data_IF_812184337166
#
_entry.id   IF_812184337166
#
_cell.length_a   1.000
_cell.length_b   1.000
_cell.length_c   1.000
_cell.angle_alpha   90.00
_cell.angle_beta   90.00
_cell.angle_gamma   90.00
#
_symmetry.space_group_name_H-M   'P 1'
#
loop_
_entity.id
_entity.type
_entity.pdbx_description
1 polymer ?
#
# COMPACT_ATOMS: atom_id res chain seq x y z
N UNK A 1 -7.59 6.06 19.75
CA UNK A 1 -7.75 5.93 20.17
C UNK A 1 -9.04 4.41 20.66
N UNK A 2 -10.36 5.59 20.20
CA UNK A 2 -11.60 5.53 21.02
C UNK A 2 -12.13 4.06 20.07
N UNK A 3 -11.52 3.92 19.16
CA UNK A 3 -11.55 2.84 17.88
C UNK A 3 -11.55 1.27 18.23
N UNK A 4 -10.20 1.33 18.76
CA UNK A 4 -9.40 0.09 19.47
C UNK A 4 -9.72 -0.18 20.45
N UNK A 5 -11.05 0.60 21.33
CA UNK A 5 -11.15 0.02 22.77
C UNK A 5 -12.77 -0.07 22.09
N UNK A 6 -12.97 0.30 21.44
CA UNK A 6 -14.61 -0.03 20.78
C UNK A 6 -14.44 -1.70 20.43
N UNK A 7 -13.51 -1.91 19.42
CA UNK A 7 -13.23 -2.91 18.46
C UNK A 7 -13.03 -4.17 19.96
N UNK A 8 -12.02 -4.13 21.20
CA UNK A 8 -12.59 -4.42 22.50
C UNK A 8 -13.96 -4.71 22.89
N UNK A 9 -14.27 -3.88 23.26
CA UNK A 9 -16.02 -3.95 23.69
C UNK A 9 -17.14 -4.95 22.57
N UNK A 10 -16.93 -4.94 21.24
CA UNK A 10 -17.36 -5.26 20.46
C UNK A 10 -17.08 -6.61 20.21
N UNK A 11 -16.25 -7.32 20.57
CA UNK A 11 -15.93 -8.39 20.80
C UNK A 11 -16.23 -9.38 21.45
N UNK A 12 -17.16 -8.65 22.71
CA UNK A 12 -18.00 -9.24 23.35
C UNK A 12 -19.23 -9.24 22.96
N UNK A 13 -19.81 -8.84 21.92
CA UNK A 13 -21.49 -8.63 21.70
C UNK A 13 -21.82 -9.56 20.21
N UNK A 14 -23.01 -9.21 19.87
CA UNK A 14 -23.31 -10.32 19.12
C UNK A 14 -23.34 -10.22 17.84
N UNK A 15 -23.21 -11.42 16.94
CA UNK A 15 -22.17 -11.71 15.65
C UNK A 15 -23.14 -10.24 14.54
N UNK A 16 -24.06 -10.03 14.95
CA UNK A 16 -25.02 -9.21 13.74
C UNK A 16 -24.32 -7.42 13.82
N UNK A 17 -23.78 -7.10 15.29
CA UNK A 17 -23.48 -5.95 15.10
C UNK A 17 -22.12 -5.81 15.23
N UNK A 18 -21.20 -6.62 15.02
CA UNK A 18 -19.88 -6.86 14.83
C UNK A 18 -19.39 -6.55 12.97
N UNK A 19 -20.72 -7.54 12.41
CA UNK A 19 -20.99 -7.34 10.90
C UNK A 19 -21.46 -6.31 10.56
N UNK A 20 -21.98 -5.77 11.09
CA UNK A 20 -22.66 -3.97 11.07
C UNK A 20 -21.64 -3.37 10.83
N UNK A 21 -20.42 -3.40 12.06
CA UNK A 21 -19.33 -2.20 12.56
C UNK A 21 -18.56 -2.60 11.50
N UNK A 22 -18.03 -4.26 10.46
CA UNK A 22 -17.03 -4.52 9.42
C UNK A 22 -17.85 -4.06 8.09
N UNK A 23 -18.58 -3.67 7.35
CA UNK A 23 -19.61 -3.11 6.90
C UNK A 23 -19.35 -1.91 6.79
N UNK A 24 -19.65 -1.53 7.28
CA UNK A 24 -19.19 0.30 7.80
C UNK A 24 -18.08 0.55 7.89
N UNK A 25 -17.24 0.01 8.15
CA UNK A 25 -15.91 0.25 8.49
C UNK A 25 -15.00 0.26 6.74
N UNK A 26 -15.79 -0.99 5.82
CA UNK A 26 -15.37 -0.96 4.52
C UNK A 26 -15.82 0.11 3.76
N UNK A 27 -16.73 0.55 4.06
CA UNK A 27 -17.56 1.70 3.64
C UNK A 27 -17.47 2.90 3.43
N UNK A 28 -16.91 3.06 4.89
CA UNK A 28 -16.57 4.54 5.39
C UNK A 28 -15.36 5.07 5.59
N UNK A 29 -15.00 3.70 6.40
CA UNK A 29 -13.83 4.17 7.55
C UNK A 29 -12.19 3.90 6.43
N UNK A 30 -12.05 2.83 5.66
CA UNK A 30 -10.79 2.50 4.38
C UNK A 30 -11.14 3.19 3.64
N UNK A 31 -12.12 3.61 2.97
CA UNK A 31 -12.13 5.08 1.94
C UNK A 31 -11.42 6.17 2.36
N UNK A 32 -11.94 6.53 3.66
CA UNK A 32 -11.28 7.83 4.24
C UNK A 32 -9.60 7.37 4.40
N UNK A 33 -9.46 6.19 5.03
CA UNK A 33 -8.02 6.20 5.34
C UNK A 33 -7.07 6.21 4.24
N UNK A 34 -7.84 5.94 2.58
CA UNK A 34 -7.30 6.08 1.65
C UNK A 34 -6.87 7.40 0.89
N UNK A 35 -8.13 8.19 1.40
CA UNK A 35 -8.25 9.84 0.80
C UNK A 35 -7.38 10.40 1.89
N UNK A 36 -7.14 10.44 2.89
CA UNK A 36 -6.13 10.51 3.80
C UNK A 36 -4.61 10.10 3.69
N UNK A 37 -4.23 9.22 2.77
CA UNK A 37 -3.41 8.62 2.81
C UNK A 37 -2.62 7.79 3.55
N UNK A 38 -3.24 7.18 4.78
CA UNK A 38 -2.73 6.50 5.78
C UNK A 38 -2.94 5.10 5.44
N UNK A 39 -2.23 4.62 4.82
CA UNK A 39 -2.21 3.29 3.61
C UNK A 39 -1.62 2.07 4.99
N UNK A 40 -1.22 2.32 5.83
CA UNK A 40 -1.79 1.32 7.11
C UNK A 40 -2.60 0.99 7.29
N UNK A 41 -3.05 2.42 8.57
CA UNK A 41 -4.36 2.40 8.90
C UNK A 41 -5.73 1.51 7.69
N UNK A 42 -5.48 2.10 6.57
CA UNK A 42 -6.13 1.53 5.08
C UNK A 42 -6.31 0.02 4.86
N UNK A 43 -5.24 -0.68 5.20
CA UNK A 43 -5.13 -1.93 5.08
C UNK A 43 -5.36 -2.93 6.88
N UNK A 44 -4.99 -2.17 7.25
CA UNK A 44 -5.45 -3.19 8.57
C UNK A 44 -7.12 -3.20 8.41
N UNK A 45 -7.73 -1.76 8.29
CA UNK A 45 -8.94 -1.61 8.74
C UNK A 45 -9.70 -2.75 7.69
N UNK A 46 -8.83 -2.69 6.30
CA UNK A 46 -9.66 -3.88 5.39
C UNK A 46 -9.64 -5.20 5.64
N UNK A 47 -8.28 -5.70 6.18
CA UNK A 47 -8.17 -7.21 6.60
C UNK A 47 -8.54 -7.72 7.87
N UNK A 48 -8.68 -7.21 8.68
CA UNK A 48 -9.64 -7.25 10.32
C UNK A 48 -11.70 -7.07 10.00
N UNK A 49 -12.01 -6.26 8.93
CA UNK A 49 -13.25 -6.43 8.39
C UNK A 49 -13.62 -7.74 7.76
N UNK A 50 -12.61 -7.93 7.03
CA UNK A 50 -12.56 -9.33 6.01
C UNK A 50 -12.57 -10.28 6.61
N UNK A 51 -11.99 -10.56 7.76
CA UNK A 51 -11.90 -11.25 8.72
C UNK A 51 -13.07 -11.59 8.99
N UNK A 52 -14.18 -10.66 9.61
CA UNK A 52 -15.21 -10.96 10.33
C UNK A 52 -16.25 -11.27 9.30
N UNK A 53 -16.22 -10.21 8.13
CA UNK A 53 -17.32 -10.60 6.98
C UNK A 53 -17.35 -11.90 6.49
N UNK A 54 -15.96 -12.43 6.27
CA UNK A 54 -15.28 -13.93 5.19
C UNK A 54 -14.71 -14.44 6.22
N UNK A 55 -15.00 -14.94 7.18
CA UNK A 55 -13.83 -15.50 8.07
C UNK A 55 -13.61 -17.04 7.83
N UNK A 56 -14.14 -18.03 6.76
CA UNK A 56 -13.74 -19.06 6.24
C UNK A 56 -12.63 -18.61 4.67
N UNK A 57 -13.21 -17.86 4.30
CA UNK A 57 -12.41 -17.41 3.09
C UNK A 57 -11.24 -16.46 3.28
N UNK A 58 -11.11 -15.73 4.43
CA UNK A 58 -10.05 -15.25 5.36
C UNK A 58 -8.99 -16.21 5.56
N UNK A 59 -9.52 -17.25 6.07
CA UNK A 59 -8.75 -18.61 6.61
C UNK A 59 -8.14 -19.21 5.37
N UNK A 60 -8.66 -19.40 4.64
CA UNK A 60 -8.70 -20.39 2.99
C UNK A 60 -7.03 -19.90 2.55
N UNK A 61 -7.65 -18.43 2.33
CA UNK A 61 -6.37 -17.83 1.59
C UNK A 61 -5.23 -17.14 2.82
N UNK A 62 -5.03 -16.96 3.94
CA UNK A 62 -4.48 -17.08 5.34
C UNK A 62 -3.40 -17.86 4.84
N UNK A 63 -4.25 -19.54 5.27
CA UNK A 63 -3.72 -20.98 4.83
C UNK A 63 -2.61 -21.28 3.83
N UNK A 64 -3.08 -20.62 2.87
CA UNK A 64 -2.49 -20.65 1.68
C UNK A 64 -1.22 -19.90 1.22
N UNK A 65 -0.99 -18.76 1.76
CA UNK A 65 0.26 -18.14 2.06
C UNK A 65 0.73 -18.25 3.09
N UNK A 66 0.63 -19.36 3.99
CA UNK A 66 1.63 -19.78 4.94
C UNK A 66 2.43 -21.02 4.42
N UNK A 67 1.50 -22.00 3.83
CA UNK A 67 2.08 -22.97 3.24
C UNK A 67 3.31 -22.37 1.98
N UNK A 68 3.36 -21.35 1.28
CA UNK A 68 4.05 -20.84 0.18
C UNK A 68 5.18 -20.03 1.22
N UNK A 69 4.94 -19.57 2.48
CA UNK A 69 6.05 -19.00 3.34
C UNK A 69 7.10 -19.09 2.81
N UNK A 70 8.09 -20.00 3.14
CA UNK A 70 9.79 -20.35 2.76
C UNK A 70 9.71 -20.41 1.65
N UNK A 71 9.17 -20.65 0.63
CA UNK A 71 9.55 -20.82 -0.56
C UNK A 71 9.55 -18.86 -1.24
N UNK A 72 8.37 -18.07 -0.70
CA UNK A 72 8.81 -16.97 -0.95
C UNK A 72 9.38 -16.11 -0.54
N UNK A 73 9.74 -15.96 1.01
CA UNK A 73 11.21 -15.61 1.22
C UNK A 73 12.21 -15.69 0.93
N UNK A 74 12.70 -17.21 0.27
CA UNK A 74 13.89 -17.66 -0.17
C UNK A 74 13.84 -16.90 -1.83
N UNK A 75 12.74 -16.44 -2.22
CA UNK A 75 12.67 -16.11 -4.03
C UNK A 75 12.79 -14.46 -3.66
N UNK A 76 12.37 -13.87 -2.27
CA UNK A 76 12.16 -12.64 -2.17
C UNK A 76 13.63 -12.12 -2.01
N UNK A 77 14.43 -12.87 -0.46
CA UNK A 77 15.90 -12.29 -0.33
C UNK A 77 16.56 -12.54 -1.75
N UNK A 78 16.63 -13.73 -2.60
CA UNK A 78 16.88 -13.85 -3.88
C UNK A 78 16.93 -12.39 -5.03
N UNK A 79 15.79 -12.10 -4.82
CA UNK A 79 15.39 -10.75 -5.92
C UNK A 79 15.90 -9.82 -5.17
N UNK A 80 15.95 -9.35 -3.73
CA UNK A 80 16.59 -8.50 -3.28
C UNK A 80 18.35 -8.03 -3.25
N UNK A 81 18.90 -9.38 -3.15
CA UNK A 81 20.25 -9.31 -3.43
C UNK A 81 20.71 -9.21 -4.92
N UNK A 82 20.02 -9.53 -5.87
CA UNK A 82 20.40 -9.00 -7.38
C UNK A 82 20.32 -7.78 -7.42
N UNK A 83 18.68 -7.02 -6.99
CA UNK A 83 18.79 -5.86 -7.08
C UNK A 83 19.66 -4.79 -6.58
N UNK A 84 20.04 -5.21 -5.19
CA UNK A 84 21.02 -4.61 -4.28
C UNK A 84 22.28 -4.36 -5.41
N UNK A 85 22.73 -5.56 -5.58
CA UNK A 85 24.18 -5.96 -6.15
C UNK A 85 24.49 -4.83 -7.49
N UNK A 86 22.80 -4.72 -8.26
CA UNK A 86 23.39 -3.85 -9.65
C UNK A 86 23.17 -2.21 -9.34
N UNK A 87 22.28 -2.28 -8.13
CA UNK A 87 22.26 -0.70 -7.74
C UNK A 87 23.45 0.00 -7.47
N UNK A 88 24.59 -1.07 -6.24
CA UNK A 88 25.78 -0.76 -5.78
C UNK A 88 26.42 -0.45 -7.30
N UNK A 89 26.84 -1.85 -8.20
CA UNK A 89 27.45 -1.34 -9.24
C UNK A 89 26.83 -0.14 -10.20
N UNK A 90 25.61 0.38 -10.36
CA UNK A 90 25.13 1.75 -10.93
C UNK A 90 25.66 2.83 -9.91
N UNK A 91 25.88 2.69 -8.75
CA UNK A 91 26.50 3.73 -7.95
C UNK A 91 25.48 4.86 -7.12
N UNK A 92 24.44 3.85 -7.20
CA UNK A 92 23.37 4.08 -6.00
C UNK A 92 23.79 3.26 -4.54
N UNK A 93 23.84 4.04 -3.81
CA UNK A 93 24.50 3.30 -2.41
C UNK A 93 23.86 3.69 -1.67
N UNK A 94 23.20 3.97 -1.38
CA UNK A 94 21.83 4.42 -0.60
C UNK A 94 20.65 3.84 -0.41
N UNK A 95 20.59 2.59 -1.27
CA UNK A 95 18.92 2.12 -1.59
C UNK A 95 18.50 1.35 0.04
N UNK A 96 17.14 1.23 0.28
CA UNK A 96 16.65 0.32 1.26
C UNK A 96 15.92 -0.64 0.33
N UNK A 97 16.34 -1.99 0.31
CA UNK A 97 15.33 -2.60 -0.45
C UNK A 97 14.95 -4.11 0.68
N UNK A 98 13.75 -4.30 0.30
CA UNK A 98 13.22 -5.27 0.97
C UNK A 98 11.58 -5.64 0.56
N UNK A 99 10.95 -7.41 0.82
CA UNK A 99 10.19 -7.40 0.27
C UNK A 99 8.49 -6.52 0.85
N UNK A 100 7.77 -6.74 0.58
CA UNK A 100 6.34 -5.94 0.96
C UNK A 100 5.36 -6.94 1.44
N UNK A 101 4.95 -7.34 2.56
CA UNK A 101 3.94 -8.56 2.81
C UNK A 101 2.67 -7.37 2.33
N UNK A 102 1.93 -8.87 1.48
CA UNK A 102 0.98 -8.74 0.95
C UNK A 102 -0.38 -8.67 2.11
N UNK A 103 -1.95 -7.56 2.33
CA UNK A 103 -2.75 -8.09 2.37
C UNK A 103 -3.79 -8.78 2.00
N UNK A 104 -4.26 -9.25 2.65
CA UNK A 104 -5.08 -10.35 2.81
C UNK A 104 -6.49 -10.03 2.22
N UNK A 105 -6.73 -9.04 2.14
CA UNK A 105 -8.02 -8.39 1.46
C UNK A 105 -7.91 -7.85 0.29
N UNK A 106 -6.40 -7.15 -0.04
CA UNK A 106 -6.04 -6.91 -1.48
C UNK A 106 -6.23 -7.89 -2.34
N UNK A 107 -5.58 -9.61 -1.86
CA UNK A 107 -5.48 -10.82 -2.37
C UNK A 107 -6.72 -10.80 -2.67
N UNK A 108 -7.60 -10.96 -1.83
CA UNK A 108 -9.20 -11.11 -2.16
C UNK A 108 -9.54 -10.48 -3.13
N UNK A 109 -9.33 -9.34 -3.18
CA UNK A 109 -9.98 -8.17 -4.41
C UNK A 109 -9.77 -8.49 -5.84
N UNK A 110 -8.31 -8.43 -5.63
CA UNK A 110 -7.50 -9.16 -6.94
C UNK A 110 -8.25 -10.58 -7.77
N UNK A 111 -8.30 -11.39 -6.35
CA UNK A 111 -9.32 -12.42 -7.30
C UNK A 111 -10.53 -12.60 -7.54
N UNK A 112 -11.59 -11.59 -6.86
CA UNK A 112 -12.84 -11.26 -6.88
C UNK A 112 -12.51 -10.44 -8.49
N UNK A 113 -11.85 -9.26 -8.48
CA UNK A 113 -11.39 -8.45 -10.11
C UNK A 113 -11.35 -9.15 -11.20
N UNK A 114 -10.23 -9.98 -11.06
CA UNK A 114 -10.28 -10.97 -12.27
C UNK A 114 -10.45 -12.20 -12.61
N UNK A 115 -11.46 -12.72 -11.52
CA UNK A 115 -12.08 -13.87 -11.58
C UNK A 115 -11.11 -15.03 -11.79
N UNK A 116 -10.45 -15.24 -11.08
CA UNK A 116 -8.98 -16.66 -10.67
C UNK A 116 -8.61 -16.63 -9.61
N UNK A 117 -8.67 -18.17 -9.03
CA UNK A 117 -8.20 -18.51 -8.05
C UNK A 117 -6.62 -17.57 -7.57
N UNK A 118 -6.58 -18.49 -6.40
CA UNK A 118 -5.28 -18.08 -5.53
C UNK A 118 -4.00 -18.27 -5.83
N UNK A 119 -4.09 -19.81 -6.37
CA UNK A 119 -3.09 -20.06 -7.13
C UNK A 119 -2.54 -18.91 -8.45
N UNK A 120 -3.45 -18.62 -9.12
CA UNK A 120 -3.20 -17.28 -10.47
C UNK A 120 -2.93 -15.92 -10.08
N UNK A 121 -2.97 -15.94 -8.60
CA UNK A 121 -2.55 -14.11 -8.33
C UNK A 121 -1.33 -14.56 -7.89
N UNK A 122 -0.80 -13.49 -9.34
CA UNK A 122 0.99 -13.82 -9.56
C UNK A 122 1.41 -12.90 -8.64
N UNK A 123 0.99 -11.46 -7.78
CA UNK A 123 1.28 -10.54 -7.02
C UNK A 123 1.42 -10.75 -5.84
N UNK A 124 1.55 -11.71 -4.93
CA UNK A 124 1.69 -12.31 -3.53
C UNK A 124 3.49 -12.05 -3.68
N UNK A 125 4.40 -11.96 -4.73
CA UNK A 125 5.38 -11.11 -4.40
C UNK A 125 5.43 -9.96 -4.59
N UNK A 126 6.19 -9.17 -3.60
CA UNK A 126 6.36 -7.83 -3.69
C UNK A 126 8.25 -7.31 -2.77
N UNK A 127 8.38 -6.44 -3.65
CA UNK A 127 9.42 -5.28 -3.63
C UNK A 127 9.26 -4.05 -3.54
N UNK A 128 9.54 -3.73 -2.46
CA UNK A 128 9.95 -2.03 -2.26
C UNK A 128 11.67 -1.72 -2.16
N UNK A 129 11.35 -0.60 -3.01
CA UNK A 129 13.18 -0.27 -3.13
C UNK A 129 12.87 1.54 -3.12
N UNK A 130 13.43 2.11 -1.99
CA UNK A 130 13.71 3.02 -0.90
C UNK A 130 14.92 3.92 -1.89
N UNK A 131 15.08 4.91 -2.35
CA UNK A 131 16.30 5.86 -2.56
C UNK A 131 16.50 7.17 -2.19
N UNK A 132 17.07 7.39 -2.26
CA UNK A 132 17.59 8.97 -2.01
C UNK A 132 17.09 9.96 -2.70
N UNK A 133 16.95 10.11 -3.92
CA UNK A 133 16.42 10.84 -4.94
C UNK A 133 15.86 10.30 -6.25
N UNK A 134 15.10 11.61 -6.71
CA UNK A 134 14.55 11.30 -8.10
C UNK A 134 14.91 10.12 -9.59
N UNK A 135 16.46 11.13 -9.90
CA UNK A 135 17.31 9.63 -10.53
C UNK A 135 17.41 8.80 -10.22
N UNK A 136 17.25 8.24 -9.30
CA UNK A 136 17.66 7.25 -8.31
C UNK A 136 16.75 6.24 -8.64
N UNK A 137 15.19 6.60 -8.58
CA UNK A 137 13.92 5.90 -8.77
C UNK A 137 14.52 5.71 -10.25
N UNK A 138 14.48 6.43 -10.88
CA UNK A 138 14.36 5.61 -12.70
C UNK A 138 15.50 5.23 -12.38
N UNK A 139 16.84 5.25 -12.52
CA UNK A 139 17.91 4.53 -12.27
C UNK A 139 17.39 2.91 -11.99
N UNK A 140 17.09 2.52 -10.60
CA UNK A 140 16.24 1.56 -10.70
C UNK A 140 15.48 0.93 -11.19
N UNK A 141 14.51 1.41 -11.91
CA UNK A 141 13.75 1.36 -12.67
C UNK A 141 14.41 0.76 -13.77
N UNK A 142 14.96 1.01 -14.85
CA UNK A 142 16.16 0.52 -15.61
C UNK A 142 16.64 -0.39 -15.04
N UNK A 143 17.32 -0.43 -14.29
CA UNK A 143 18.17 -1.67 -13.62
C UNK A 143 16.56 -2.89 -13.30
N UNK A 144 15.53 -3.04 -12.79
CA UNK A 144 14.98 -3.92 -12.64
C UNK A 144 14.33 -4.44 -14.07
N UNK A 145 13.96 -3.47 -15.11
CA UNK A 145 13.40 -3.82 -16.46
C UNK A 145 14.28 -4.66 -17.59
N UNK A 146 16.34 -4.52 -16.90
CA UNK A 146 16.98 -5.36 -17.47
C UNK A 146 17.35 -6.25 -16.80
N UNK A 147 16.84 -6.78 -15.64
CA UNK A 147 17.28 -7.72 -14.89
C UNK A 147 16.04 -8.86 -15.56
N UNK A 148 14.70 -8.20 -15.43
CA UNK A 148 13.53 -9.17 -15.74
C UNK A 148 12.79 -8.28 -16.75
N UNK A 149 11.98 -9.13 -17.57
CA UNK A 149 10.93 -8.64 -18.10
C UNK A 149 10.05 -7.87 -17.89
N UNK A 150 9.53 -6.61 -18.22
CA UNK A 150 8.08 -5.80 -17.33
C UNK A 150 7.16 -6.58 -18.39
N UNK A 151 6.03 -6.30 -17.21
CA UNK A 151 4.76 -6.53 -17.97
C UNK A 151 4.16 -5.74 -18.29
N UNK A 152 4.32 -4.63 -19.30
CA UNK A 152 3.58 -3.38 -20.06
C UNK A 152 2.38 -2.85 -19.46
N UNK A 153 1.58 -4.20 -18.97
CA UNK A 153 0.04 -2.97 -18.50
C UNK A 153 0.12 -3.08 -17.17
N UNK A 154 0.89 -3.63 -16.80
CA UNK A 154 1.33 -3.16 -14.96
C UNK A 154 2.08 -2.56 -14.55
N UNK A 155 2.68 -1.67 -15.16
CA UNK A 155 3.33 0.17 -14.95
C UNK A 155 2.27 1.31 -14.87
N UNK A 156 3.08 1.76 -13.70
CA UNK A 156 1.77 2.88 -13.56
C UNK A 156 3.08 4.01 -12.86
N UNK A 157 3.73 5.03 -13.46
CA UNK A 157 4.66 6.20 -13.06
C UNK A 157 3.48 7.70 -12.17
N UNK A 158 3.43 7.54 -11.02
CA UNK A 158 2.39 8.16 -10.34
C UNK A 158 3.77 8.84 -8.86
N UNK A 159 4.84 9.43 -10.17
CA UNK A 159 5.53 10.46 -9.76
C UNK A 159 5.50 11.49 -10.53
N UNK A 160 5.51 11.13 -12.25
CA UNK A 160 4.79 12.02 -12.67
C UNK A 160 3.47 12.56 -12.67
N UNK A 161 2.48 11.75 -12.65
CA UNK A 161 1.18 11.42 -12.46
C UNK A 161 1.00 11.01 -10.68
N UNK A 162 1.16 12.00 -9.52
CA UNK A 162 0.20 11.91 -8.76
C UNK A 162 -1.37 11.27 -8.46
N UNK A 163 -1.50 10.31 -7.18
CA UNK A 163 -2.74 10.40 -7.40
C UNK A 163 -3.42 11.36 -6.52
N UNK A 164 -4.82 11.68 -6.29
CA UNK A 164 -4.98 12.37 -5.83
C UNK A 164 -5.23 12.91 -4.67
N UNK A 165 -4.52 11.73 -3.72
CA UNK A 165 -4.14 11.74 -2.59
C UNK A 165 -2.50 12.35 -2.34
N UNK A 166 -2.02 12.97 -3.17
CA UNK A 166 -0.36 13.10 -3.21
C UNK A 166 0.23 11.74 -3.04
N UNK A 167 -0.21 10.54 -3.23
CA UNK A 167 0.76 9.26 -3.43
C UNK A 167 1.99 9.46 -4.30
N UNK A 168 2.97 9.59 -4.22
CA UNK A 168 4.09 9.45 -5.40
C UNK A 168 4.56 8.16 -5.40
N UNK A 169 5.25 7.58 -6.46
CA UNK A 169 5.82 6.01 -6.35
C UNK A 169 5.52 5.39 -8.26
N UNK A 170 6.78 4.70 -8.05
CA UNK A 170 6.85 3.92 -9.83
C UNK A 170 6.35 2.32 -8.89
N UNK A 171 5.23 2.20 -9.56
CA UNK A 171 5.04 0.57 -9.89
C UNK A 171 5.22 -0.25 -10.87
N UNK A 172 6.30 -1.14 -10.97
CA UNK A 172 5.98 -1.94 -12.19
C UNK A 172 5.77 -3.57 -11.75
N UNK A 173 5.86 -4.47 -12.74
CA UNK A 173 5.65 -5.50 -12.36
C UNK A 173 6.79 -6.49 -13.52
N UNK A 174 7.18 -7.37 -13.58
CA UNK A 174 8.55 -8.35 -13.80
C UNK A 174 7.87 -9.60 -13.80
N UNK A 175 8.12 -10.12 -15.29
CA UNK A 175 8.33 -11.88 -14.75
C UNK A 175 9.89 -12.14 -15.09
N UNK A 176 10.00 -12.76 -14.21
CA UNK A 176 10.90 -13.62 -13.66
C UNK A 176 11.98 -14.84 -14.85
N UNK A 177 12.83 -15.35 -14.60
CA UNK A 177 13.45 -16.47 -15.44
C UNK A 177 12.50 -17.54 -15.32
N UNK A 178 12.13 -18.04 -13.99
CA UNK A 178 11.26 -18.83 -13.87
C UNK A 178 9.32 -18.82 -13.85
N UNK A 179 8.93 -18.01 -14.42
CA UNK A 179 8.00 -17.59 -15.01
C UNK A 179 7.41 -16.37 -13.76
N UNK A 180 7.50 -16.28 -12.84
CA UNK A 180 7.12 -15.59 -11.62
C UNK A 180 7.09 -14.10 -12.02
N UNK A 181 6.03 -13.86 -11.51
CA UNK A 181 5.35 -12.50 -11.73
C UNK A 181 6.01 -12.12 -9.94
N UNK A 182 6.95 -10.65 -10.26
CA UNK A 182 7.13 -9.94 -9.36
C UNK A 182 6.95 -7.97 -9.08
N UNK A 183 6.04 -7.89 -8.10
CA UNK A 183 5.79 -6.30 -8.11
C UNK A 183 6.60 -5.58 -7.38
N UNK A 184 6.95 -4.15 -8.19
CA UNK A 184 8.44 -3.84 -7.70
C UNK A 184 7.88 -2.25 -7.16
N UNK A 185 8.03 -1.40 -6.22
CA UNK A 185 7.45 -0.26 -5.86
C UNK A 185 8.76 0.30 -5.63
N UNK A 186 9.26 1.89 -6.49
CA UNK A 186 10.24 2.67 -5.92
C UNK A 186 10.08 3.82 -5.82
N UNK A 187 10.14 4.27 -4.93
CA UNK A 187 10.08 5.99 -4.40
C UNK A 187 11.41 6.17 -3.32
N UNK A 188 11.42 7.82 -3.25
CA UNK A 188 12.29 8.20 -2.55
C UNK A 188 11.90 7.94 -0.84
N UNK A 189 12.95 8.18 -0.23
CA UNK A 189 12.60 8.54 1.38
C UNK A 189 11.48 10.02 1.99
N UNK A 190 11.47 10.68 1.05
CA UNK A 190 10.78 11.72 0.94
C UNK A 190 8.60 11.18 0.68
N UNK A 191 8.82 10.63 -0.56
CA UNK A 191 7.44 10.12 -0.96
C UNK A 191 7.50 8.78 0.03
N UNK A 192 8.38 8.15 0.79
CA UNK A 192 8.03 6.75 1.35
C UNK A 192 7.30 7.65 2.65
N UNK A 193 8.08 8.63 3.40
CA UNK A 193 7.33 8.94 4.55
C UNK A 193 5.98 9.53 4.36
N UNK A 194 5.71 10.14 3.18
CA UNK A 194 4.57 10.56 2.77
C UNK A 194 3.52 9.69 2.56
N UNK A 195 3.65 8.30 1.86
CA UNK A 195 3.10 7.00 2.16
C UNK A 195 2.78 6.64 3.08
N UNK A 196 3.50 6.78 4.26
CA UNK A 196 3.03 6.21 5.54
C UNK A 196 2.39 6.88 6.72
N UNK A 197 2.72 8.67 6.76
CA UNK A 197 1.80 9.41 7.41
C UNK A 197 0.90 9.72 6.83
N UNK A 198 0.70 9.68 5.49
CA UNK A 198 -0.62 10.58 4.65
C UNK A 198 -0.38 11.90 4.60
N UNK A 199 -1.59 12.60 4.74
CA UNK A 199 -1.87 13.97 4.11
C UNK A 199 -1.26 14.89 5.70
N UNK A 200 -0.83 13.74 6.47
CA UNK A 200 -0.55 14.30 7.84
C UNK A 200 0.99 15.03 8.00
N UNK A 201 1.65 14.05 7.50
CA UNK A 201 3.18 14.30 6.90
C UNK A 201 3.67 15.67 6.06
N UNK A 202 2.31 16.30 5.30
CA UNK A 202 2.87 17.60 4.49
C UNK A 202 2.58 18.30 5.47
N UNK A 203 1.54 18.75 6.37
CA UNK A 203 1.67 19.21 7.73
C UNK A 203 2.62 19.76 8.34
N UNK A 204 3.23 18.87 8.82
CA UNK A 204 3.92 18.43 10.01
C UNK A 204 5.44 19.44 9.32
N UNK A 205 5.46 18.98 8.29
CA UNK A 205 6.61 19.47 7.21
C UNK A 205 6.94 21.01 6.55
N UNK A 206 5.25 21.45 6.60
CA UNK A 206 4.87 22.92 6.51
C UNK A 206 4.81 23.83 7.98
N UNK A 207 4.60 22.74 9.07
CA UNK A 207 4.70 23.61 10.47
C UNK A 207 5.92 23.79 11.10
N UNK A 208 6.73 22.48 10.80
CA UNK A 208 8.42 22.94 11.11
C UNK A 208 8.75 23.76 10.32
N UNK A 209 8.55 24.60 9.52
CA UNK A 209 9.21 25.46 8.36
C UNK A 209 8.96 26.91 8.80
N UNK A 210 7.71 27.56 9.37
CA UNK A 210 7.53 28.97 9.48
C UNK A 210 6.04 28.55 10.74
N UNK A 211 6.06 29.48 11.52
CA UNK A 211 4.96 29.86 12.56
C UNK A 211 3.39 30.03 11.44
N UNK A 212 2.23 29.51 11.52
CA UNK A 212 1.38 29.27 10.55
C UNK A 212 0.79 30.71 9.98
N UNK A 213 0.98 31.04 8.66
CA UNK A 213 0.40 32.42 8.42
C UNK A 213 -0.71 31.95 8.02
N UNK A 214 -1.65 32.81 7.87
CA UNK A 214 -3.67 32.66 7.43
C UNK A 214 -3.56 31.87 6.30
N UNK A 215 -2.80 31.91 5.30
CA UNK A 215 -2.84 31.03 4.03
C UNK A 215 -2.87 29.23 4.54
N UNK A 216 -1.70 28.94 5.28
CA UNK A 216 -1.82 27.69 5.71
C UNK A 216 -3.14 27.28 6.63
N UNK A 217 -3.95 28.34 6.90
CA UNK A 217 -5.18 27.55 7.72
C UNK A 217 -6.56 27.79 6.87
N UNK A 218 -6.35 28.47 5.90
CA UNK A 218 -7.64 28.26 4.94
C UNK A 218 -7.29 27.08 3.88
N UNK A 219 -6.20 26.74 3.62
CA UNK A 219 -5.40 25.32 3.13
C UNK A 219 -6.57 24.36 3.84
N UNK A 220 -5.96 24.46 4.99
CA UNK A 220 -6.39 23.38 6.20
C UNK A 220 -8.13 22.91 5.82
N UNK A 221 -8.78 24.34 5.64
CA UNK A 221 -9.73 24.51 5.86
C UNK A 221 -10.56 23.85 5.06
N UNK A 222 -10.71 24.39 3.56
CA UNK A 222 -10.33 23.70 2.21
C UNK A 222 -10.61 23.08 2.82
N UNK A 223 -9.70 21.77 2.55
CA UNK A 223 -9.38 20.09 2.55
C UNK A 223 -10.65 19.75 3.51
N UNK A 224 -10.60 20.24 5.09
CA UNK A 224 -11.96 19.79 6.40
C UNK A 224 -13.25 19.93 5.29
N UNK A 225 -13.19 21.07 4.92
CA UNK A 225 -14.56 21.30 4.14
C UNK A 225 -14.92 20.14 2.96
N UNK A 226 -13.63 19.80 2.04
CA UNK A 226 -13.81 18.97 0.75
C UNK A 226 -13.86 17.44 1.27
N UNK A 227 -13.30 17.07 3.24
CA UNK A 227 -13.89 15.99 3.51
C UNK A 227 -15.15 15.84 3.98
N UNK A 228 -15.77 17.05 4.22
CA UNK A 228 -17.08 16.84 4.94
C UNK A 228 -18.45 16.48 4.09
N UNK A 229 -17.79 17.30 2.52
CA UNK A 229 -18.36 17.35 1.34
C UNK A 229 -18.62 15.91 1.00
N UNK A 230 -17.66 15.27 0.70
CA UNK A 230 -17.50 13.64 0.38
C UNK A 230 -18.17 12.98 1.33
N UNK A 231 -18.21 13.06 2.59
CA UNK A 231 -19.04 12.75 3.64
C UNK A 231 -20.83 12.38 3.56
N UNK A 232 -20.93 13.14 3.08
CA UNK A 232 -22.40 13.53 2.21
C UNK A 232 -22.91 13.37 1.04
N UNK A 233 -21.86 13.12 0.16
CA UNK A 233 -21.85 12.43 -0.95
C UNK A 233 -21.56 10.56 -0.73
N UNK A 234 -20.75 10.19 0.10
CA UNK A 234 -21.06 8.64 0.52
C UNK A 234 -22.28 8.31 1.30
N UNK A 235 -22.98 8.86 1.90
CA UNK A 235 -24.27 8.88 3.12
C UNK A 235 -25.10 8.76 2.10
N UNK A 236 -24.86 9.00 0.97
CA UNK A 236 -27.09 8.75 -0.21
C UNK A 236 -26.35 8.30 -0.47
#
# INVERSE_FOLDING_TARGET
ASRTQARRYYAAHPDDLRAQVARETLELYSPLANRLGVWELKWELEDLSFRFLHPETYKKIAKQLDEKRSEREAFIANAVAKVRDELAQAGVKSAEIYGRPKHIYSIWNKMRKKGVDFSEVYDVRALRIIVDDLKDCYTALGIVHNLWVPISREFDDYISNPKGNYYRSLHTAVRCPDGRSLEIQIRTWEMHKHAELGVAAHWRYKEGAKAPGADDYDEKIAWLRQLLTWKDEVAD
#
